data_IF_719596185280
#
_entry.id   IF_719596185280
#
_cell.length_a   1.000
_cell.length_b   1.000
_cell.length_c   1.000
_cell.angle_alpha   90.00
_cell.angle_beta   90.00
_cell.angle_gamma   90.00
#
_symmetry.space_group_name_H-M   'P 1'
#
loop_
_entity.id
_entity.type
_entity.pdbx_description
1 polymer ?
#
# COMPACT_ATOMS: atom_id res chain seq x y z
N UNK A 1 -11.73 19.02 11.91
CA UNK A 1 -11.26 19.64 10.71
C UNK A 1 -11.22 18.49 9.95
N UNK A 2 -12.45 17.67 9.31
CA UNK A 2 -12.60 16.55 8.38
C UNK A 2 -13.24 16.58 6.90
N UNK A 3 -12.54 17.33 6.11
CA UNK A 3 -12.66 17.66 5.03
C UNK A 3 -11.78 17.81 3.79
N UNK A 4 -11.60 16.38 3.83
CA UNK A 4 -10.34 16.30 2.34
C UNK A 4 -9.66 14.89 1.89
N UNK A 5 -10.59 14.01 2.17
CA UNK A 5 -10.22 12.73 1.73
C UNK A 5 -11.33 11.91 0.53
N UNK A 6 -12.50 12.84 0.20
CA UNK A 6 -13.54 12.33 -0.78
C UNK A 6 -13.52 12.99 -2.07
N UNK A 7 -12.34 13.37 -2.84
CA UNK A 7 -12.17 13.66 -4.13
C UNK A 7 -11.94 13.10 -5.40
N UNK A 8 -11.42 11.61 -4.84
CA UNK A 8 -10.97 10.56 -5.93
C UNK A 8 -11.16 9.36 -5.72
N UNK A 9 -12.28 8.56 -5.16
CA UNK A 9 -12.04 6.96 -5.56
C UNK A 9 -11.37 6.18 -3.86
N UNK A 10 -10.30 6.95 -3.39
CA UNK A 10 -9.54 6.08 -2.31
C UNK A 10 -10.45 6.33 -1.29
N UNK A 11 -10.77 5.24 -0.56
CA UNK A 11 -11.15 4.73 0.59
C UNK A 11 -9.68 4.37 1.36
N UNK A 12 -8.91 5.03 1.82
CA UNK A 12 -7.75 4.87 2.98
C UNK A 12 -9.02 4.91 4.26
N UNK A 13 -8.99 3.31 4.61
CA UNK A 13 -9.74 3.17 5.52
C UNK A 13 -9.00 3.51 7.32
N UNK A 14 -8.04 4.48 7.45
CA UNK A 14 -7.28 4.32 8.16
C UNK A 14 -6.32 3.57 8.22
N UNK A 15 -5.37 3.61 10.05
CA UNK A 15 -4.99 2.26 10.27
C UNK A 15 -5.93 2.28 11.79
N UNK A 16 -6.77 1.43 11.40
CA UNK A 16 -8.23 0.88 11.88
C UNK A 16 -7.87 -0.97 12.96
N UNK A 17 -7.68 -0.53 14.00
CA UNK A 17 -7.68 -2.14 14.33
C UNK A 17 -9.03 -3.11 14.70
N UNK A 18 -10.31 -2.76 14.54
CA UNK A 18 -11.82 -3.26 14.18
C UNK A 18 -12.43 -3.15 12.54
N UNK A 19 -11.97 -4.33 12.33
CA UNK A 19 -12.47 -4.51 11.16
C UNK A 19 -12.83 -6.24 10.63
N UNK A 20 -13.50 -6.86 11.78
CA UNK A 20 -14.07 -8.56 11.79
C UNK A 20 -15.25 -8.31 11.15
N UNK A 21 -15.99 -7.56 10.43
CA UNK A 21 -17.36 -7.22 10.29
C UNK A 21 -17.72 -6.95 8.90
N UNK A 22 -17.05 -6.66 7.71
CA UNK A 22 -17.22 -6.09 6.61
C UNK A 22 -16.65 -7.04 5.51
N UNK A 23 -17.14 -7.81 4.94
CA UNK A 23 -17.65 -8.17 3.39
C UNK A 23 -16.61 -8.44 2.24
N UNK A 24 -17.14 -9.53 1.34
CA UNK A 24 -16.31 -10.10 0.75
C UNK A 24 -15.88 -9.37 -0.45
N UNK A 25 -14.77 -9.13 -0.52
CA UNK A 25 -13.84 -7.70 -2.02
C UNK A 25 -12.90 -8.89 -2.46
N UNK A 26 -13.23 -8.55 -3.92
CA UNK A 26 -11.89 -9.24 -4.72
C UNK A 26 -10.57 -8.08 -5.17
N UNK A 27 -9.42 -8.07 -4.81
CA UNK A 27 -8.04 -7.46 -4.89
C UNK A 27 -8.45 -6.16 -4.21
N UNK A 28 -7.72 -6.64 -3.19
CA UNK A 28 -7.40 -5.22 -2.08
C UNK A 28 -6.08 -4.80 -2.22
N UNK A 29 -5.62 -3.38 -1.77
CA UNK A 29 -4.26 -3.32 -1.84
C UNK A 29 -4.04 -3.16 -0.51
N UNK A 30 -2.99 -4.04 0.35
CA UNK A 30 -2.65 -4.17 1.42
C UNK A 30 -1.08 -3.30 1.74
N UNK A 31 -0.74 -2.04 2.39
CA UNK A 31 0.12 -1.90 2.75
C UNK A 31 0.62 -1.97 3.73
N UNK A 32 2.17 -2.26 4.26
CA UNK A 32 2.78 -3.07 4.97
C UNK A 32 4.36 -2.01 6.00
N UNK A 33 3.50 -1.07 6.36
CA UNK A 33 4.98 0.15 6.84
C UNK A 33 4.79 0.23 8.52
N UNK A 34 5.30 -1.07 9.26
CA UNK A 34 5.38 -1.38 10.65
C UNK A 34 5.16 0.20 11.45
N UNK A 35 5.91 0.72 11.82
CA UNK A 35 5.86 1.90 12.89
C UNK A 35 6.48 2.94 12.62
N UNK A 36 5.32 3.78 11.16
CA UNK A 36 5.91 5.16 10.10
C UNK A 36 5.72 5.90 11.24
N UNK A 37 6.87 7.21 11.63
CA UNK A 37 6.74 8.43 11.30
C UNK A 37 5.46 9.23 10.67
N UNK A 38 5.25 10.65 11.47
CA UNK A 38 4.29 11.13 10.03
C UNK A 38 5.14 11.39 8.89
N UNK A 39 5.94 11.85 9.25
CA UNK A 39 6.63 12.20 7.41
C UNK A 39 6.54 10.68 6.33
N UNK A 40 6.94 9.79 7.36
CA UNK A 40 6.73 8.83 6.54
C UNK A 40 5.83 7.70 6.36
N UNK A 41 4.27 8.42 6.80
CA UNK A 41 3.22 7.79 6.68
C UNK A 41 2.47 8.88 5.46
N UNK A 42 3.00 9.88 5.73
CA UNK A 42 2.80 11.32 4.15
C UNK A 42 3.25 10.84 2.95
N UNK A 43 4.53 10.38 3.13
CA UNK A 43 5.21 9.66 1.76
C UNK A 43 4.32 8.14 1.13
N UNK A 44 4.28 7.40 2.56
CA UNK A 44 3.40 6.30 1.88
C UNK A 44 2.12 6.59 1.09
N UNK A 45 1.19 7.39 1.82
CA UNK A 45 -0.38 7.77 1.37
C UNK A 45 -0.12 8.33 -0.03
N UNK A 46 1.13 9.32 0.06
CA UNK A 46 1.08 9.79 -1.57
C UNK A 46 2.03 8.62 -2.60
N UNK A 47 2.37 7.59 -2.24
CA UNK A 47 2.48 5.86 -3.22
C UNK A 47 1.39 5.49 -3.34
N UNK A 48 0.51 5.45 -2.27
CA UNK A 48 -0.87 4.63 -2.41
C UNK A 48 -1.87 4.97 -3.41
N UNK A 49 -1.64 7.04 -3.36
CA UNK A 49 -2.73 7.69 -4.37
C UNK A 49 -2.34 7.76 -5.37
N UNK A 50 -0.95 7.38 -5.93
CA UNK A 50 -0.40 7.11 -7.38
C UNK A 50 -0.84 6.22 -7.86
N UNK A 51 -0.33 5.34 -6.86
CA UNK A 51 -0.81 3.61 -7.46
C UNK A 51 -2.16 3.22 -7.66
N UNK A 52 -3.04 3.93 -7.26
CA UNK A 52 -4.59 3.69 -7.39
C UNK A 52 -4.87 4.50 -8.25
N UNK A 53 -4.55 5.60 -8.69
CA UNK A 53 -5.07 6.65 -9.81
C UNK A 53 -4.58 5.65 -10.93
N UNK A 54 -3.37 5.36 -10.90
CA UNK A 54 -2.72 4.95 -12.29
C UNK A 54 -2.86 3.39 -12.80
N UNK A 55 -4.21 2.53 -11.57
CA UNK A 55 -3.96 1.24 -12.22
C UNK A 55 -5.36 1.00 -11.45
N UNK A 56 -5.70 1.15 -10.46
CA UNK A 56 -7.05 0.43 -9.85
C UNK A 56 -7.87 1.16 -9.07
N UNK A 57 -8.76 1.41 -9.05
CA UNK A 57 -10.25 1.26 -7.75
C UNK A 57 -9.97 -0.21 -6.62
N UNK A 58 -8.65 -0.27 -6.26
CA UNK A 58 -8.62 -0.82 -5.08
C UNK A 58 -8.71 -0.48 -3.94
N UNK A 59 -9.66 -1.14 -2.44
CA UNK A 59 -9.99 -0.48 -1.73
C UNK A 59 -8.22 -0.80 -0.64
N UNK A 60 -7.63 0.43 -0.13
CA UNK A 60 -6.09 0.54 0.48
C UNK A 60 -6.30 0.29 2.03
N UNK A 61 -5.57 -0.63 2.68
CA UNK A 61 -5.40 -0.69 4.07
C UNK A 61 -3.44 -0.76 4.59
N UNK A 62 -3.51 0.51 5.01
CA UNK A 62 -2.43 0.65 5.58
C UNK A 62 -2.04 -0.06 7.21
N UNK A 63 -0.92 -1.10 7.26
CA UNK A 63 -1.18 -1.66 8.85
C UNK A 63 0.05 -2.01 9.08
N UNK A 64 0.40 -2.58 10.36
CA UNK A 64 1.51 -3.02 10.78
C UNK A 64 1.83 -4.14 10.83
N UNK A 65 1.28 -5.14 10.72
CA UNK A 65 1.54 -6.42 10.09
C UNK A 65 0.45 -7.25 9.42
N UNK A 66 0.80 -8.19 8.73
CA UNK A 66 -0.21 -8.66 7.67
C UNK A 66 -1.27 -9.15 8.40
N UNK A 67 -2.62 -8.74 7.89
CA UNK A 67 -3.53 -9.06 8.76
C UNK A 67 -3.82 -10.80 8.24
N UNK A 68 -4.22 -11.05 9.14
CA UNK A 68 -4.89 -12.83 9.25
C UNK A 68 -5.92 -13.34 8.04
N UNK A 69 -6.95 -12.19 7.60
CA UNK A 69 -7.43 -11.86 6.91
C UNK A 69 -7.31 -11.72 5.10
N UNK A 70 -6.01 -11.22 4.86
CA UNK A 70 -5.40 -11.18 3.83
C UNK A 70 -5.10 -12.45 3.46
N UNK A 71 -6.21 -12.46 1.86
CA UNK A 71 -5.91 -13.67 0.87
C UNK A 71 -4.84 -13.55 -0.18
N UNK A 72 -4.54 -14.92 -0.97
CA UNK A 72 -3.87 -14.84 -2.03
C UNK A 72 -3.89 -14.02 -2.90
N UNK A 73 -5.08 -13.61 -3.25
CA UNK A 73 -5.44 -12.50 -4.54
C UNK A 73 -5.48 -11.05 -4.24
N UNK A 74 -5.05 -10.76 -2.98
CA UNK A 74 -4.54 -9.42 -2.40
C UNK A 74 -3.19 -8.55 -2.95
N UNK A 75 -3.32 -7.79 -3.28
CA UNK A 75 -1.73 -7.24 -3.60
C UNK A 75 -0.82 -6.65 -2.04
N UNK A 76 0.33 -7.37 -1.77
CA UNK A 76 0.82 -6.54 -0.76
C UNK A 76 2.40 -5.64 -1.45
N UNK A 77 2.13 -4.51 -0.63
CA UNK A 77 3.46 -3.41 -0.81
C UNK A 77 4.01 -3.40 0.64
N UNK A 78 4.88 -4.29 0.81
CA UNK A 78 5.52 -4.49 2.07
C UNK A 78 7.08 -3.63 2.12
N UNK A 79 6.71 -2.49 2.45
CA UNK A 79 8.17 -1.32 3.53
C UNK A 79 8.82 -2.42 4.57
N UNK A 80 7.78 -3.05 5.28
CA UNK A 80 8.70 -3.68 6.39
C UNK A 80 9.06 -4.70 6.32
N UNK A 81 9.20 -5.59 5.11
CA UNK A 81 10.10 -6.68 4.49
C UNK A 81 9.97 -7.65 5.56
N UNK A 82 8.35 -7.45 6.27
CA UNK A 82 7.85 -9.09 6.78
C UNK A 82 7.18 -10.20 6.29
N UNK A 83 6.82 -9.60 5.05
CA UNK A 83 6.29 -10.89 4.18
C UNK A 83 7.31 -11.17 2.93
N UNK A 84 6.88 -12.82 3.14
CA UNK A 84 8.11 -13.54 1.90
C UNK A 84 7.54 -13.58 0.73
N UNK A 85 8.46 -13.21 -0.15
CA UNK A 85 8.40 -12.73 -2.04
C UNK A 85 7.52 -13.72 -2.32
N UNK A 86 6.50 -13.07 -2.72
CA UNK A 86 5.52 -13.93 -3.55
C UNK A 86 4.63 -13.20 -4.64
N UNK A 87 4.42 -14.08 -5.81
CA UNK A 87 3.77 -12.99 -7.16
C UNK A 87 2.79 -11.38 -6.36
N UNK A 88 1.87 -11.79 -5.84
CA UNK A 88 1.02 -10.61 -5.43
C UNK A 88 2.21 -9.82 -4.17
N UNK A 89 3.42 -10.23 -3.72
CA UNK A 89 3.75 -8.92 -3.18
C UNK A 89 5.44 -8.37 -3.68
N UNK A 90 5.17 -7.16 -3.31
CA UNK A 90 6.24 -6.57 -3.56
C UNK A 90 6.76 -6.02 -2.20
N UNK A 91 8.45 -6.37 -1.73
CA UNK A 91 9.48 -5.47 -1.14
C UNK A 91 9.55 -4.45 -1.49
N UNK A 92 9.39 -3.25 -0.69
CA UNK A 92 9.84 -1.75 -0.83
C UNK A 92 10.81 -1.13 0.42
N UNK A 93 11.98 -0.15 -0.41
CA UNK A 93 12.54 0.20 0.90
C UNK A 93 11.74 0.78 2.28
N UNK A 94 12.29 0.93 3.32
CA UNK A 94 11.80 1.15 4.42
C UNK A 94 11.32 2.70 4.13
N UNK A 95 10.50 3.90 4.46
CA UNK A 95 9.46 5.02 4.16
C UNK A 95 11.36 6.17 4.76
N UNK A 96 11.79 5.88 5.90
CA UNK A 96 12.84 6.59 6.17
C UNK A 96 14.15 6.41 5.10
N UNK A 97 14.21 5.48 4.28
CA UNK A 97 15.53 5.16 3.61
C UNK A 97 15.15 6.07 2.25
N UNK A 98 13.82 5.86 1.52
CA UNK A 98 13.16 6.32 0.49
C UNK A 98 13.55 8.25 0.86
N UNK A 99 13.30 8.60 1.87
CA UNK A 99 13.05 10.44 2.54
C UNK A 99 14.62 10.40 2.15
N UNK A 100 15.57 9.67 2.56
CA UNK A 100 17.37 9.92 2.60
C UNK A 100 17.75 9.49 1.22
N UNK A 101 17.48 8.85 0.67
CA UNK A 101 17.92 8.63 -0.84
C UNK A 101 16.74 9.11 -2.18
N UNK A 102 16.63 10.57 -2.28
CA UNK A 102 16.04 10.71 -3.22
C UNK A 102 16.00 9.94 -5.02
N UNK A 103 16.84 9.73 -5.18
CA UNK A 103 17.30 8.62 -6.06
C UNK A 103 16.61 7.06 -6.37
N UNK A 104 16.10 6.67 -5.41
CA UNK A 104 15.55 5.56 -5.19
C UNK A 104 14.03 5.90 -5.30
N UNK A 105 13.40 6.98 -5.58
CA UNK A 105 12.07 7.49 -5.96
C UNK A 105 11.80 6.86 -7.45
N UNK A 106 12.68 6.84 -7.92
CA UNK A 106 12.47 6.94 -9.92
C UNK A 106 12.76 4.77 -10.02
N UNK A 107 13.30 4.82 -8.81
CA UNK A 107 13.76 3.48 -9.32
C UNK A 107 12.65 2.72 -8.49
N UNK A 108 11.86 2.98 -7.58
CA UNK A 108 9.94 2.35 -6.82
C UNK A 108 9.12 2.51 -7.91
N UNK A 109 9.35 3.53 -8.61
CA UNK A 109 8.25 4.18 -9.37
C UNK A 109 8.19 2.84 -10.67
N UNK A 110 9.90 2.48 -10.87
CA UNK A 110 9.78 1.27 -12.19
C UNK A 110 9.08 0.01 -11.29
N UNK A 111 9.40 -0.35 -10.47
CA UNK A 111 10.03 -1.51 -9.80
C UNK A 111 7.88 -1.85 -9.72
N UNK A 112 7.41 -0.72 -9.16
CA UNK A 112 6.15 -0.52 -8.82
C UNK A 112 5.25 -1.24 -9.98
N UNK A 113 5.35 0.00 -10.98
CA UNK A 113 4.60 -0.20 -12.64
C UNK A 113 4.91 -2.01 -13.00
N UNK A 114 6.12 -2.19 -13.01
CA UNK A 114 6.25 -3.76 -13.74
C UNK A 114 5.75 -4.93 -13.17
N UNK A 115 5.50 -4.53 -11.73
CA UNK A 115 4.75 -5.37 -10.40
C UNK A 115 3.35 -5.14 -10.86
N UNK A 116 2.56 -4.13 -11.03
CA UNK A 116 1.43 -4.08 -11.15
C UNK A 116 0.79 -4.23 -12.77
N UNK A 117 1.72 -4.28 -14.08
CA UNK A 117 1.70 -4.66 -15.34
C UNK A 117 1.22 -6.24 -15.22
N UNK A 118 2.24 -7.30 -14.42
CA UNK A 118 2.46 -8.27 -14.52
C UNK A 118 1.21 -8.63 -13.71
N UNK A 119 0.81 -7.89 -12.47
CA UNK A 119 -0.64 -8.40 -11.85
C UNK A 119 -2.17 -7.96 -12.48
N UNK A 120 -1.74 -7.38 -13.84
CA UNK A 120 -3.32 -6.98 -14.62
C UNK A 120 -3.27 -7.85 -15.43
N UNK A 121 -4.30 -8.57 -14.79
CA UNK A 121 -5.79 -9.51 -16.04
C UNK A 121 -6.34 -8.79 -16.37
#
# INVERSE_FOLDING_TARGET
MNKELNLYGLHILGIDTIWEKRASFKKRLIVLVGEPTEEELYLVKSICFSINFNHYEKQTFIVKSLPKWAKKDDTVVDFAGLVPIAENVIGLPYPRKILQEPSLKKKIWGDLADFFIRNSD
#
